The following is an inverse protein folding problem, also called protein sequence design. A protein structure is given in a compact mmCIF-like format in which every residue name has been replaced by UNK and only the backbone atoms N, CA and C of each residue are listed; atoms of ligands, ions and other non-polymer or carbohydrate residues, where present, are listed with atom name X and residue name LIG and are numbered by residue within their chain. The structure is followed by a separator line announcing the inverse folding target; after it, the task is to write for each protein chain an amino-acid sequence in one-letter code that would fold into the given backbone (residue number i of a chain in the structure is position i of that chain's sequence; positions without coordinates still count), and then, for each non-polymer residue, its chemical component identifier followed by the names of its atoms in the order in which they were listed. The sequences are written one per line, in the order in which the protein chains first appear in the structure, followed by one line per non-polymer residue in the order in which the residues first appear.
data_IF_890687138585
#
_entry.id   IF_890687138585
#
_cell.length_a   1.000
_cell.length_b   1.000
_cell.length_c   1.000
_cell.angle_alpha   90.00
_cell.angle_beta   90.00
_cell.angle_gamma   90.00
#
_symmetry.space_group_name_H-M   'P 1'
#
loop_
_entity.id
_entity.type
_entity.pdbx_description
1 polymer ?
#
# COMPACT_ATOMS: atom_id res chain seq x y z
N UNK A 1 8.52 29.66 34.24
CA UNK A 1 7.23 29.52 34.25
C UNK A 1 7.15 29.31 32.42
N UNK A 2 6.58 28.06 32.00
CA UNK A 2 6.39 27.67 30.45
C UNK A 2 7.20 27.57 28.98
N UNK A 3 8.36 27.62 28.87
CA UNK A 3 9.15 27.49 28.04
C UNK A 3 9.22 26.10 27.96
N UNK A 4 8.13 25.19 28.07
CA UNK A 4 8.27 23.64 28.19
C UNK A 4 7.39 23.26 26.83
N UNK A 5 6.55 24.07 26.54
CA UNK A 5 5.17 23.38 25.24
C UNK A 5 5.70 23.64 23.86
N UNK A 6 7.01 23.82 23.56
CA UNK A 6 7.48 23.61 22.43
C UNK A 6 8.27 22.11 22.06
N UNK A 7 9.04 21.33 23.17
CA UNK A 7 9.39 19.90 23.04
C UNK A 7 8.51 19.19 22.37
N UNK A 8 7.45 19.49 22.75
CA UNK A 8 6.58 18.20 22.86
C UNK A 8 5.53 17.83 21.05
N UNK A 9 5.59 18.84 20.05
CA UNK A 9 5.67 18.72 18.89
C UNK A 9 6.50 18.27 17.84
N UNK A 10 7.30 17.72 18.40
CA UNK A 10 8.74 17.32 17.67
C UNK A 10 8.58 15.78 17.59
N UNK A 11 8.20 15.46 18.63
CA UNK A 11 7.84 13.46 18.59
C UNK A 11 6.94 12.74 17.54
N UNK A 12 6.19 13.55 16.94
CA UNK A 12 5.18 12.32 16.49
C UNK A 12 6.02 12.14 14.91
N UNK A 13 6.63 12.36 14.38
CA UNK A 13 6.95 12.07 12.92
C UNK A 13 8.08 10.50 13.12
N UNK A 14 8.28 10.18 13.87
CA UNK A 14 8.91 8.32 13.96
C UNK A 14 8.07 7.99 14.33
N UNK A 15 6.77 7.81 13.53
CA UNK A 15 5.71 6.54 14.22
C UNK A 15 5.33 6.16 12.32
N UNK A 16 5.66 4.89 12.15
CA UNK A 16 5.04 3.85 11.05
C UNK A 16 6.02 4.08 9.89
N UNK A 17 7.65 4.15 9.69
CA UNK A 17 8.30 3.15 9.01
C UNK A 17 8.11 1.94 9.37
N UNK A 18 6.90 1.22 9.45
CA UNK A 18 6.64 -0.26 8.68
C UNK A 18 6.69 -0.07 7.57
N UNK A 19 7.83 -0.62 6.75
CA UNK A 19 8.23 -0.52 6.06
C UNK A 19 7.96 -1.80 5.00
N UNK A 20 6.74 -1.86 4.39
CA UNK A 20 6.03 -2.93 4.52
C UNK A 20 6.66 -4.09 3.93
N UNK A 21 6.94 -5.54 4.33
CA UNK A 21 8.32 -6.48 3.91
C UNK A 21 8.10 -6.28 2.18
N UNK A 22 7.58 -5.78 1.17
CA UNK A 22 7.93 -5.70 0.12
C UNK A 22 7.01 -4.46 -0.59
N UNK A 23 7.84 -3.96 -1.12
CA UNK A 23 7.10 -3.07 -2.30
C UNK A 23 6.95 -2.63 -4.38
N UNK A 24 5.98 -2.23 -4.77
CA UNK A 24 5.86 -2.57 -5.75
C UNK A 24 6.54 -1.75 -6.76
N UNK A 25 7.68 -2.08 -7.69
CA UNK A 25 8.74 -1.53 -9.01
C UNK A 25 7.99 -1.87 -10.21
N UNK A 26 8.18 -0.79 -11.41
CA UNK A 26 8.08 -0.90 -12.64
C UNK A 26 9.19 0.06 -13.38
N UNK A 27 9.91 0.02 -13.91
CA UNK A 27 10.89 0.83 -14.55
C UNK A 27 9.90 1.88 -15.16
N UNK A 28 10.64 2.92 -14.94
CA UNK A 28 10.38 4.29 -15.95
C UNK A 28 9.11 4.72 -14.99
N UNK A 29 8.58 4.29 -13.81
CA UNK A 29 7.31 4.75 -13.13
C UNK A 29 7.82 5.55 -11.75
N UNK A 30 7.19 6.70 -11.55
CA UNK A 30 7.57 7.08 -10.22
C UNK A 30 6.92 6.42 -9.03
N UNK A 31 7.62 6.75 -7.86
CA UNK A 31 7.15 6.62 -6.49
C UNK A 31 4.78 6.65 -6.51
N UNK A 32 5.68 7.88 -6.87
CA UNK A 32 3.36 8.93 -6.53
C UNK A 32 2.83 8.09 -7.96
N UNK A 33 2.98 7.62 -8.94
CA UNK A 33 2.94 6.96 -9.87
C UNK A 33 2.05 5.92 -9.32
N UNK A 34 3.33 4.62 -8.60
CA UNK A 34 2.96 3.40 -7.92
C UNK A 34 1.74 3.33 -7.44
N UNK A 35 2.20 4.81 -6.46
CA UNK A 35 1.05 4.56 -5.45
C UNK A 35 -0.62 4.57 -5.76
N UNK A 36 -0.53 5.56 -7.10
CA UNK A 36 -1.91 5.54 -7.81
C UNK A 36 -2.25 4.55 -8.34
N UNK A 37 -1.66 3.82 -8.71
CA UNK A 37 -1.57 2.65 -9.84
C UNK A 37 -2.14 1.29 -8.27
N UNK A 38 -1.34 1.19 -7.44
CA UNK A 38 -1.72 0.52 -6.40
C UNK A 38 -3.15 0.86 -5.58
N UNK A 39 -3.68 2.38 -5.50
CA UNK A 39 -4.83 2.35 -4.52
C UNK A 39 -6.06 2.05 -6.32
N UNK A 40 -5.56 2.08 -7.54
CA UNK A 40 -6.51 1.81 -8.08
C UNK A 40 -6.95 0.35 -8.52
N UNK A 41 -5.90 -0.41 -8.19
CA UNK A 41 -5.64 -1.86 -7.69
C UNK A 41 -6.86 -2.24 -6.51
N UNK A 42 -6.31 -1.79 -5.17
CA UNK A 42 -6.88 -1.88 -4.04
C UNK A 42 -8.70 -1.56 -3.98
N UNK A 43 -9.08 -0.94 -5.09
CA UNK A 43 -10.60 -0.22 -5.20
C UNK A 43 -10.91 -1.36 -6.30
N UNK A 44 -10.58 -1.76 -7.10
CA UNK A 44 -11.01 -2.85 -8.47
C UNK A 44 -11.14 -4.61 -7.25
N UNK A 45 -9.80 -4.37 -6.61
CA UNK A 45 -10.23 -5.68 -5.28
C UNK A 45 -11.29 -5.69 -4.64
N UNK A 46 -11.56 -4.54 -4.12
CA UNK A 46 -12.65 -4.24 -2.90
C UNK A 46 -14.43 -4.50 -4.15
N UNK A 47 -14.44 -4.07 -5.12
CA UNK A 47 -15.49 -3.79 -5.82
C UNK A 47 -15.81 -5.24 -6.32
N UNK A 48 -14.90 -5.85 -6.96
CA UNK A 48 -14.92 -7.89 -7.14
C UNK A 48 -15.33 -8.35 -6.04
N UNK A 49 -14.79 -8.19 -4.64
CA UNK A 49 -14.74 -8.91 -3.72
C UNK A 49 -16.39 -8.95 -3.05
N UNK A 50 -16.70 -7.37 -3.32
CA UNK A 50 -18.04 -6.80 -3.11
C UNK A 50 -19.47 -7.39 -4.11
N UNK A 51 -18.97 -7.65 -5.54
CA UNK A 51 -19.26 -8.77 -6.06
C UNK A 51 -19.47 -10.17 -6.30
N UNK A 52 -18.70 -10.73 -5.83
CA UNK A 52 -18.73 -11.98 -5.53
C UNK A 52 -18.71 -12.47 -4.03
N UNK A 53 -20.31 -11.64 -3.42
CA UNK A 53 -20.43 -12.17 -2.11
C UNK A 53 -20.88 -13.70 -2.32
N UNK A 54 -19.52 -14.75 -2.57
CA UNK A 54 -19.81 -16.30 -1.65
C UNK A 54 -19.46 -16.71 -1.01
N UNK A 55 -19.49 -17.88 -0.77
CA UNK A 55 -19.17 -18.45 0.51
C UNK A 55 -17.72 -19.18 0.42
N UNK A 56 -16.88 -18.26 -0.97
CA UNK A 56 -15.90 -18.59 -0.63
C UNK A 56 -14.67 -17.50 0.37
N UNK A 57 -13.87 -17.63 0.62
CA UNK A 57 -12.33 -16.83 1.51
C UNK A 57 -12.28 -15.74 0.37
N UNK A 58 -12.26 -14.28 1.42
CA UNK A 58 -12.21 -13.05 0.56
C UNK A 58 -10.60 -13.29 -0.50
N UNK A 59 -10.83 -13.07 -1.39
CA UNK A 59 -9.96 -13.35 -2.50
C UNK A 59 -8.86 -11.86 -3.32
N UNK A 60 -9.33 -10.98 -2.27
CA UNK A 60 -8.76 -9.43 -2.21
C UNK A 60 -7.38 -9.32 -2.53
N UNK A 61 -6.44 -9.60 -1.37
CA UNK A 61 -5.17 -9.48 -1.66
C UNK A 61 -4.73 -10.18 -3.27
N UNK A 62 -5.21 -11.71 -3.98
CA UNK A 62 -4.96 -11.94 -4.80
C UNK A 62 -5.29 -10.77 -6.40
N UNK A 63 -6.35 -10.38 -6.29
CA UNK A 63 -7.30 -9.36 -7.37
C UNK A 63 -6.43 -8.77 -7.43
N UNK A 64 -6.12 -7.69 -6.10
CA UNK A 64 -4.68 -6.62 -6.22
C UNK A 64 -3.73 -7.24 -6.76
N UNK A 65 -2.70 -8.37 -6.32
CA UNK A 65 -1.84 -8.69 -6.91
C UNK A 65 -1.55 -8.39 -8.13
N UNK A 66 -2.79 -9.41 -8.98
CA UNK A 66 -2.96 -9.90 -9.95
C UNK A 66 -3.19 -8.27 -11.08
N UNK A 67 -3.75 -7.43 -10.21
CA UNK A 67 -4.18 -6.20 -11.09
C UNK A 67 -2.55 -5.18 -11.33
N UNK A 68 -2.01 -5.65 -10.18
CA UNK A 68 -0.71 -4.80 -10.30
C UNK A 68 0.28 -5.09 -11.31
N UNK A 69 0.25 -6.92 -11.34
CA UNK A 69 1.20 -7.68 -11.89
C UNK A 69 0.95 -7.38 -13.58
N UNK A 70 -0.39 -7.24 -13.95
CA UNK A 70 -0.91 -6.95 -15.35
C UNK A 70 -0.52 -5.33 -15.77
N UNK A 71 -0.19 -4.93 -14.93
CA UNK A 71 0.36 -3.37 -15.06
C UNK A 71 1.65 -3.28 -15.49
N UNK A 72 2.05 -4.50 -14.96
CA UNK A 72 3.87 -4.67 -15.34
C UNK A 72 4.77 -4.49 -13.89
N UNK A 73 3.56 -3.87 -12.97
CA UNK A 73 4.74 -3.97 -11.85
C UNK A 73 5.01 -5.82 -11.24
N UNK A 74 6.14 -5.31 -10.52
CA UNK A 74 6.98 -6.92 -9.73
C UNK A 74 6.94 -6.13 -8.37
N UNK A 75 6.00 -7.08 -7.44
CA UNK A 75 6.59 -7.06 -6.19
C UNK A 75 8.37 -7.43 -5.50
N UNK A 76 8.83 -6.37 -5.10
CA UNK A 76 10.12 -6.64 -4.33
C UNK A 76 10.33 -7.23 -2.95
N UNK A 77 10.34 -8.04 -3.26
CA UNK A 77 10.43 -8.32 -1.02
C UNK A 77 11.66 -7.98 -0.41
N UNK A 78 11.40 -6.76 0.43
CA UNK A 78 12.94 -6.61 0.95
C UNK A 78 12.50 -7.52 2.37
N UNK A 79 13.26 -8.82 2.03
CA UNK A 79 14.12 -9.39 3.69
C UNK A 79 14.00 -8.37 4.16
N UNK A 80 14.00 -8.30 5.67
CA UNK A 80 14.70 -7.97 6.82
C UNK A 80 16.06 -8.46 6.94
#
# INVERSE_FOLDING_TARGET
MKAVYVAVLMGMLSGCATTPSGHWEQAGRTEAETQTDFAHCEQVAYLESQRNKSDEPFKGPIIEKNCMQRMGYTYVNNPK
#
